data_IF_215773060109
#
_entry.id   IF_215773060109
#
_cell.length_a   1.000
_cell.length_b   1.000
_cell.length_c   1.000
_cell.angle_alpha   90.00
_cell.angle_beta   90.00
_cell.angle_gamma   90.00
#
_symmetry.space_group_name_H-M   'P 1'
#
loop_
_entity.id
_entity.type
_entity.pdbx_description
1 polymer ?
#
# COMPACT_ATOMS: atom_id res chain seq x y z
N UNK A 1 4.82 23.99 -2.94
CA UNK A 1 4.04 23.12 -2.35
C UNK A 1 3.81 22.11 -2.39
N UNK A 2 4.22 20.78 -2.91
CA UNK A 2 3.91 20.22 -4.08
C UNK A 2 2.72 19.55 -3.23
N UNK A 3 1.84 19.57 -3.86
CA UNK A 3 0.45 18.91 -3.69
C UNK A 3 0.54 17.61 -3.18
N UNK A 4 0.07 16.85 -2.22
CA UNK A 4 0.24 15.25 -1.86
C UNK A 4 -0.36 14.91 -2.31
N UNK A 5 -0.65 14.39 -3.20
CA UNK A 5 -1.95 13.57 -3.84
C UNK A 5 -2.68 12.42 -3.50
N UNK A 6 -1.85 11.59 -2.66
CA UNK A 6 -2.24 10.80 -1.73
C UNK A 6 -2.72 10.93 -0.38
N UNK A 7 -2.75 12.22 0.29
CA UNK A 7 -3.26 12.27 1.23
C UNK A 7 -4.78 13.51 1.29
N UNK A 8 -4.88 13.39 0.10
CA UNK A 8 -6.00 14.36 -0.17
C UNK A 8 -7.57 13.89 0.28
N UNK A 9 -7.55 12.53 0.52
CA UNK A 9 -8.51 11.57 1.01
C UNK A 9 -8.75 11.99 2.71
N UNK A 10 -7.81 12.32 3.53
CA UNK A 10 -7.43 12.41 4.77
C UNK A 10 -8.16 13.12 5.87
N UNK A 11 -8.16 13.19 7.11
CA UNK A 11 -9.16 14.02 7.69
C UNK A 11 -8.10 15.14 7.85
N UNK A 12 -8.72 16.26 7.98
CA UNK A 12 -7.90 17.66 8.00
C UNK A 12 -6.89 17.93 9.09
N UNK A 13 -7.23 16.96 10.22
CA UNK A 13 -6.13 16.94 11.69
C UNK A 13 -4.97 16.43 10.87
N UNK A 14 -4.85 15.33 10.43
CA UNK A 14 -3.61 14.13 9.74
C UNK A 14 -3.41 15.46 9.05
N UNK A 15 -3.96 15.75 8.06
CA UNK A 15 -3.30 17.01 6.90
C UNK A 15 -2.62 18.09 7.78
N UNK A 16 -3.06 18.12 8.61
CA UNK A 16 -2.46 19.83 9.92
C UNK A 16 -1.26 18.98 10.21
N UNK A 17 -1.33 17.64 10.92
CA UNK A 17 0.30 17.38 11.58
C UNK A 17 1.02 16.87 10.76
N UNK A 18 0.76 16.45 9.38
CA UNK A 18 1.55 15.95 8.39
C UNK A 18 2.00 17.79 8.15
N UNK A 19 1.54 18.99 7.64
CA UNK A 19 2.36 20.13 7.34
C UNK A 19 3.20 20.39 9.06
N UNK A 20 2.35 20.09 9.29
CA UNK A 20 3.62 20.82 11.06
C UNK A 20 4.57 19.94 10.89
N UNK A 21 4.81 18.82 10.83
CA UNK A 21 6.10 17.80 10.69
C UNK A 21 6.83 17.55 9.23
N UNK A 22 6.54 18.34 7.88
CA UNK A 22 6.83 18.86 7.24
C UNK A 22 7.75 20.07 7.18
N UNK A 23 7.09 21.57 8.04
CA UNK A 23 7.99 22.36 8.36
C UNK A 23 8.99 22.52 9.27
N UNK A 24 8.66 21.36 10.18
CA UNK A 24 10.03 21.01 11.14
C UNK A 24 10.81 20.29 10.67
N UNK A 25 10.79 19.43 9.30
CA UNK A 25 11.71 18.57 8.42
C UNK A 25 12.02 17.39 9.14
N UNK A 26 11.14 16.95 9.96
CA UNK A 26 10.80 15.64 11.45
C UNK A 26 10.03 14.58 10.68
N UNK A 27 9.12 14.92 9.39
CA UNK A 27 8.25 13.44 9.07
C UNK A 27 9.02 12.49 9.14
N UNK A 28 10.32 12.19 8.43
CA UNK A 28 10.85 11.50 7.82
C UNK A 28 11.47 10.73 9.17
N UNK A 29 11.88 11.35 9.93
CA UNK A 29 11.89 10.47 11.63
C UNK A 29 11.14 9.92 12.10
N UNK A 30 9.99 10.50 12.38
CA UNK A 30 8.66 10.06 12.66
C UNK A 30 8.17 8.74 12.10
N UNK A 31 7.93 9.24 10.57
CA UNK A 31 7.81 7.68 10.21
C UNK A 31 8.95 6.58 10.33
N UNK A 32 10.25 6.70 10.22
CA UNK A 32 10.78 5.84 10.47
C UNK A 32 10.74 5.06 11.74
N UNK A 33 10.48 6.09 12.78
CA UNK A 33 10.02 5.43 14.12
C UNK A 33 8.44 4.80 14.44
N UNK A 34 7.45 5.18 13.46
CA UNK A 34 6.44 4.42 13.46
C UNK A 34 6.45 3.26 13.22
N UNK A 35 7.03 3.28 11.64
CA UNK A 35 6.53 2.35 10.63
C UNK A 35 8.15 1.83 10.58
N UNK A 36 9.05 1.29 11.73
CA UNK A 36 10.08 0.60 11.72
C UNK A 36 10.61 -0.38 10.60
N UNK A 37 9.64 -1.61 9.76
CA UNK A 37 9.34 -2.37 8.83
C UNK A 37 9.05 -1.65 7.67
N UNK A 38 9.88 -1.72 6.83
CA UNK A 38 10.05 -1.44 5.42
C UNK A 38 8.81 -2.65 5.10
N UNK A 39 7.70 -1.73 3.93
CA UNK A 39 6.70 -2.12 3.43
C UNK A 39 7.11 -3.24 2.26
N UNK A 40 7.52 -4.57 2.60
CA UNK A 40 8.47 -5.50 1.58
C UNK A 40 7.49 -5.33 0.34
N UNK A 41 6.53 -4.65 0.05
CA UNK A 41 5.30 -4.39 -1.48
C UNK A 41 5.67 -2.53 -1.27
N UNK A 42 6.66 -2.30 -1.25
CA UNK A 42 6.79 -1.01 -2.11
C UNK A 42 7.12 -0.72 -3.93
N UNK A 43 6.67 -1.61 -4.70
CA UNK A 43 7.05 -1.71 -5.90
C UNK A 43 5.95 -2.10 -6.78
N UNK A 44 5.67 -1.94 -7.70
CA UNK A 44 4.21 -2.56 -8.87
C UNK A 44 4.27 -3.93 -9.10
N UNK A 45 5.94 -4.43 -8.62
CA UNK A 45 6.42 -5.53 -9.11
C UNK A 45 5.66 -6.45 -7.75
N UNK A 46 6.26 -5.93 -6.40
CA UNK A 46 5.72 -6.34 -5.51
C UNK A 46 4.28 -6.61 -5.61
N UNK A 47 3.73 -5.35 -5.67
CA UNK A 47 2.18 -5.55 -5.06
C UNK A 47 1.45 -6.69 -6.50
N UNK A 48 1.81 -6.81 -7.78
CA UNK A 48 1.34 -7.75 -8.31
C UNK A 48 1.57 -9.51 -8.02
N UNK A 49 2.96 -9.52 -7.58
CA UNK A 49 3.77 -10.85 -6.73
C UNK A 49 2.58 -11.44 -5.73
N UNK A 50 2.07 -9.89 -5.30
CA UNK A 50 0.88 -10.54 -4.33
C UNK A 50 0.14 -10.58 -4.31
N UNK A 51 -0.69 -9.90 -5.12
CA UNK A 51 -2.02 -10.74 -6.07
C UNK A 51 -1.86 -12.19 -6.73
N UNK A 52 -1.30 -12.02 -7.64
CA UNK A 52 -0.66 -13.52 -7.83
C UNK A 52 -0.65 -14.39 -6.66
N UNK A 53 -0.16 -14.41 -5.33
CA UNK A 53 -0.09 -15.08 -4.74
C UNK A 53 -1.38 -15.34 -4.14
N UNK A 54 -1.90 -14.47 -3.35
CA UNK A 54 -3.40 -14.56 -3.32
C UNK A 54 -4.36 -15.30 -4.02
N UNK A 55 -4.47 -15.05 -5.18
CA UNK A 55 -5.18 -15.48 -6.37
C UNK A 55 -4.72 -17.15 -6.42
N UNK A 56 -3.20 -17.62 -6.24
CA UNK A 56 -2.61 -19.30 -6.46
C UNK A 56 -3.69 -19.70 -4.97
N UNK A 57 -3.53 -18.87 -4.22
CA UNK A 57 -3.73 -19.71 -2.77
C UNK A 57 -4.96 -19.67 -2.04
N UNK A 58 -6.09 -19.14 -2.74
CA UNK A 58 -7.71 -19.06 -3.11
C UNK A 58 -8.09 -19.61 -4.12
N UNK A 59 -7.83 -19.38 -5.22
CA UNK A 59 -8.60 -20.02 -6.41
C UNK A 59 -7.57 -21.25 -7.00
N UNK A 60 -7.10 -22.34 -6.48
CA UNK A 60 -6.42 -23.41 -6.39
C UNK A 60 -7.46 -24.16 -5.94
N UNK A 61 -8.02 -24.55 -4.94
CA UNK A 61 -9.20 -25.06 -4.52
C UNK A 61 -10.11 -24.71 -5.19
N UNK A 62 -10.07 -24.11 -6.40
CA UNK A 62 -11.68 -24.21 -6.66
C UNK A 62 -11.50 -25.16 -7.96
N UNK A 63 -12.83 -25.89 -8.04
CA UNK A 63 -12.56 -27.41 -8.96
C UNK A 63 -12.56 -26.30 -10.52
N UNK A 64 -11.86 -26.96 -11.35
CA UNK A 64 -11.41 -26.73 -12.75
C UNK A 64 -12.66 -26.96 -13.19
N UNK A 65 -13.46 -26.13 -13.69
CA UNK A 65 -14.93 -26.00 -14.34
C UNK A 65 -14.14 -26.75 -15.46
N UNK A 66 -14.49 -28.53 -15.65
CA UNK A 66 -13.92 -29.18 -16.57
C UNK A 66 -14.31 -28.56 -18.14
N UNK A 67 -13.57 -27.77 -18.95
CA UNK A 67 -13.96 -27.02 -19.83
C UNK A 67 -14.82 -28.28 -20.65
N UNK A 68 -15.88 -27.70 -21.43
CA UNK A 68 -16.68 -28.86 -22.01
C UNK A 68 -16.51 -29.08 -23.37
N UNK A 69 -15.61 -29.46 -23.54
CA UNK A 69 -15.49 -30.03 -24.82
C UNK A 69 -16.83 -31.02 -25.32
N UNK A 70 -17.63 -30.33 -26.55
CA UNK A 70 -18.59 -30.53 -27.14
C UNK A 70 -19.55 -29.13 -27.79
#
# INVERSE_FOLDING_TARGET
>A
MGQLTYLHGYPENLLSQVRTLIAEQRLGAVLEKRYPGTHDFATDKALWQYTQDLKSQFLRNAPADQQSDV
#
